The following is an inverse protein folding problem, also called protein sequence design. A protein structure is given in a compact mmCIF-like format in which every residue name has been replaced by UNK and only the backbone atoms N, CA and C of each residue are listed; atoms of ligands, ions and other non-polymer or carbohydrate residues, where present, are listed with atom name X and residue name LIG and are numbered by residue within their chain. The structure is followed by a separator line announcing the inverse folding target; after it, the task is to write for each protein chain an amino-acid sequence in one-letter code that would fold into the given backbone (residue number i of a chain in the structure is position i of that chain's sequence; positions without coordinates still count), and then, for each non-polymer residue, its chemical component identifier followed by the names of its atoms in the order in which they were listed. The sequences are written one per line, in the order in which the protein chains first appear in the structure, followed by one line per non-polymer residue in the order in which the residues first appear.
data_IF_873123424277
#
_entry.id   IF_873123424277
#
_cell.length_a   1.000
_cell.length_b   1.000
_cell.length_c   1.000
_cell.angle_alpha   90.00
_cell.angle_beta   90.00
_cell.angle_gamma   90.00
#
_symmetry.space_group_name_H-M   'P 1'
#
loop_
_entity.id
_entity.type
_entity.pdbx_description
1 polymer ?
#
# COMPACT_ATOMS: atom_id res chain seq x y z
N UNK A 1 6.59 2.05 1.50
CA UNK A 1 4.90 1.06 1.41
C UNK A 1 5.08 0.24 0.69
N UNK A 2 4.31 -1.11 1.13
CA UNK A 2 4.40 -2.16 0.17
C UNK A 2 2.75 -2.35 -0.36
N UNK A 3 2.94 -2.72 -1.35
CA UNK A 3 1.47 -2.77 -2.49
C UNK A 3 1.27 -3.99 -2.54
N UNK A 4 0.41 -4.77 -2.45
CA UNK A 4 0.28 -6.32 -2.84
C UNK A 4 -1.05 -6.35 -4.00
N UNK A 5 -0.34 -6.89 -5.19
CA UNK A 5 -1.51 -7.07 -6.05
C UNK A 5 -1.41 -8.46 -7.03
N UNK A 6 -1.62 -8.40 -8.46
CA UNK A 6 -1.86 -9.08 -9.17
C UNK A 6 -2.35 -8.82 -10.66
N UNK A 7 -1.93 -9.16 -11.91
CA UNK A 7 -2.51 -8.94 -12.71
C UNK A 7 -3.78 -9.36 -13.32
N UNK A 8 -4.38 -10.26 -12.36
CA UNK A 8 -5.85 -10.33 -12.65
C UNK A 8 -6.46 -10.03 -11.27
N UNK A 9 -6.34 -8.54 -10.71
CA UNK A 9 -7.04 -8.20 -9.77
C UNK A 9 -7.69 -6.81 -10.34
N UNK A 10 -8.84 -7.31 -10.85
CA UNK A 10 -9.46 -5.79 -11.13
C UNK A 10 -9.67 -5.00 -10.32
N UNK A 11 -9.98 -4.52 -8.78
CA UNK A 11 -9.73 -4.10 -8.06
C UNK A 11 -8.76 -3.17 -7.46
N UNK A 12 -7.53 -3.48 -8.24
CA UNK A 12 -6.09 -3.47 -7.99
C UNK A 12 -5.55 -1.98 -8.39
N UNK A 13 -6.47 -1.69 -9.96
CA UNK A 13 -6.10 -0.71 -10.86
C UNK A 13 -6.40 0.65 -10.52
N UNK A 14 -7.32 1.04 -9.75
CA UNK A 14 -8.05 2.24 -9.20
C UNK A 14 -6.87 2.05 -8.46
N UNK A 15 -6.96 1.40 -7.17
CA UNK A 15 -5.77 1.71 -6.20
C UNK A 15 -4.45 1.84 -6.70
N UNK A 16 -3.87 1.31 -7.62
CA UNK A 16 -2.64 1.67 -8.18
C UNK A 16 -2.42 2.97 -8.84
N UNK A 17 -3.37 3.55 -9.44
CA UNK A 17 -3.64 5.07 -9.63
C UNK A 17 -3.58 6.23 -8.99
N UNK A 18 -4.75 6.09 -7.62
CA UNK A 18 -4.59 6.43 -6.07
C UNK A 18 -3.43 6.68 -5.29
N UNK A 19 -2.65 5.37 -5.29
CA UNK A 19 -1.40 5.37 -4.90
C UNK A 19 -0.19 6.61 -5.91
N UNK A 20 -0.37 6.54 -6.92
CA UNK A 20 0.31 7.19 -7.67
C UNK A 20 -0.15 8.89 -7.89
N UNK A 21 -1.43 9.37 -7.01
CA UNK A 21 -1.68 10.45 -7.51
C UNK A 21 -1.26 11.16 -6.17
N UNK A 22 -1.34 10.22 -5.26
CA UNK A 22 -1.18 10.68 -3.58
C UNK A 22 0.27 11.02 -3.54
N UNK A 23 1.41 10.53 -4.30
CA UNK A 23 2.43 10.03 -4.46
C UNK A 23 2.93 11.50 -5.22
N UNK A 24 2.41 12.05 -6.31
CA UNK A 24 3.15 13.02 -7.06
C UNK A 24 2.50 14.08 -6.26
N UNK A 25 0.94 14.20 -6.00
CA UNK A 25 0.80 15.37 -5.36
C UNK A 25 0.59 15.99 -4.03
N UNK A 26 0.95 15.11 -3.23
CA UNK A 26 0.97 15.61 -1.70
C UNK A 26 2.35 14.95 -1.29
N UNK A 27 2.97 14.27 -1.91
CA UNK A 27 4.50 13.47 -1.32
C UNK A 27 5.61 13.91 -2.30
N UNK A 28 5.19 14.74 -3.48
CA UNK A 28 6.59 15.33 -4.75
C UNK A 28 7.11 14.42 -5.04
N UNK A 29 6.45 12.79 -5.21
CA UNK A 29 7.37 11.80 -5.33
C UNK A 29 8.37 11.25 -4.52
N UNK A 30 8.32 11.30 -3.55
CA UNK A 30 8.96 11.03 -2.11
C UNK A 30 8.67 9.42 -1.93
N UNK A 31 7.43 9.11 -1.94
CA UNK A 31 7.03 8.10 -1.54
C UNK A 31 7.84 6.87 -2.13
N UNK A 32 8.39 5.54 -1.14
CA UNK A 32 8.76 4.23 -2.01
C UNK A 32 7.77 3.50 -1.81
N UNK A 33 6.91 3.07 -3.28
CA UNK A 33 5.97 2.22 -2.90
C UNK A 33 6.35 1.06 -4.04
N UNK A 34 6.68 -0.26 -3.17
CA UNK A 34 7.13 -1.57 -3.45
C UNK A 34 5.27 -2.01 -3.92
N UNK A 35 5.76 -2.48 -5.74
CA UNK A 35 4.68 -3.41 -6.19
C UNK A 35 5.03 -4.81 -6.03
N UNK A 36 4.05 -5.52 -4.92
CA UNK A 36 4.37 -6.72 -5.19
C UNK A 36 3.19 -7.74 -5.54
N UNK A 37 4.09 -8.28 -7.03
CA UNK A 37 2.82 -9.11 -7.48
C UNK A 37 3.32 -10.45 -6.52
N UNK A 38 2.01 -11.35 -5.91
CA UNK A 38 1.53 -11.93 -5.28
C UNK A 38 1.88 -13.53 -6.24
N UNK A 39 1.20 -13.50 -7.18
CA UNK A 39 1.50 -14.89 -8.05
C UNK A 39 3.47 -15.10 -8.34
N UNK A 40 4.23 -13.81 -8.10
CA UNK A 40 5.88 -14.34 -8.22
C UNK A 40 6.60 -14.02 -6.88
N UNK A 41 5.71 -13.66 -5.83
CA UNK A 41 6.28 -13.34 -4.67
C UNK A 41 5.63 -14.39 -3.18
N UNK A 42 5.31 -15.83 -3.70
CA UNK A 42 4.67 -16.62 -2.74
C UNK A 42 5.34 -16.43 -1.12
N UNK A 43 6.51 -16.69 -1.02
CA UNK A 43 7.27 -16.16 0.17
C UNK A 43 7.06 -15.35 0.95
N UNK A 44 7.13 -14.10 0.36
CA UNK A 44 6.47 -12.78 0.83
C UNK A 44 5.25 -12.46 0.97
N UNK A 45 4.48 -13.20 0.24
CA UNK A 45 3.03 -13.10 0.29
C UNK A 45 2.66 -13.52 1.71
N UNK A 46 3.19 -15.01 1.68
CA UNK A 46 3.30 -15.82 3.19
C UNK A 46 3.52 -15.30 4.36
N UNK A 47 4.59 -14.55 4.51
CA UNK A 47 5.00 -14.00 5.60
C UNK A 47 4.45 -13.06 6.07
N UNK A 48 4.37 -11.94 4.88
CA UNK A 48 3.07 -11.07 4.93
C UNK A 48 1.23 -11.65 5.25
N UNK A 49 1.30 -12.68 5.18
CA UNK A 49 -0.11 -13.29 5.65
C UNK A 49 -1.50 -12.32 4.55
N UNK A 50 -0.99 -12.30 3.62
CA UNK A 50 -1.60 -11.39 2.81
C UNK A 50 -2.87 -12.79 1.87
N UNK A 51 -3.72 -12.49 2.36
CA UNK A 51 -5.38 -12.68 2.50
C UNK A 51 -6.85 -12.38 1.34
N UNK A 52 -6.06 -10.87 0.43
CA UNK A 52 -6.85 -10.15 -0.38
C UNK A 52 -6.22 -9.59 -0.99
N UNK A 53 -7.02 -9.01 -2.02
CA UNK A 53 -6.21 -8.17 -2.90
C UNK A 53 -7.27 -7.34 -3.08
N UNK A 54 -6.63 -5.64 -3.50
CA UNK A 54 -5.44 -5.13 -3.36
C UNK A 54 -5.11 -5.61 -1.48
N UNK A 55 -3.82 -5.43 -1.44
CA UNK A 55 -3.57 -5.04 -0.03
C UNK A 55 -2.49 -3.89 0.54
N UNK A 56 -2.29 -2.96 1.29
CA UNK A 56 -1.39 -1.88 1.27
C UNK A 56 -0.88 -2.15 2.48
N UNK A 57 0.46 -2.00 2.98
CA UNK A 57 0.97 -2.22 4.00
C UNK A 57 1.65 -0.31 4.38
N UNK A 58 1.55 0.03 5.38
CA UNK A 58 2.17 1.15 5.94
C UNK A 58 2.77 1.31 6.96
N UNK A 59 3.78 1.11 7.00
CA UNK A 59 4.45 0.91 8.71
C UNK A 59 3.71 -0.22 9.28
N UNK A 60 3.25 -0.19 10.60
CA UNK A 60 2.47 -1.21 11.47
C UNK A 60 0.81 -1.01 10.81
N UNK A 61 -0.09 -0.60 9.95
CA UNK A 61 -1.08 0.12 9.48
C UNK A 61 -1.12 -1.16 8.08
N UNK A 62 -2.38 -2.10 7.90
CA UNK A 62 -2.80 -2.76 6.99
C UNK A 62 -3.91 -2.52 6.48
N UNK A 63 -4.52 -1.85 5.27
CA UNK A 63 -5.66 -1.70 4.19
C UNK A 63 -5.58 -2.66 3.47
N UNK A 64 -6.94 -3.22 3.54
CA UNK A 64 -7.36 -4.58 3.08
C UNK A 64 -9.04 -3.97 2.66
N UNK A 65 -9.67 -4.15 1.40
CA UNK A 65 -10.99 -3.94 0.43
C UNK A 65 -11.59 -2.54 0.65
N UNK A 66 -12.44 -2.77 0.11
CA UNK A 66 -12.87 -0.71 -0.07
C UNK A 66 -11.66 0.34 0.63
N UNK A 67 -10.91 0.25 0.13
CA UNK A 67 -9.80 1.06 0.41
C UNK A 67 -9.49 2.91 -0.12
N UNK A 68 -10.37 3.63 0.70
CA UNK A 68 -10.47 5.28 -0.05
C UNK A 68 -9.09 6.29 0.36
N UNK A 69 -8.84 6.83 -0.29
CA UNK A 69 -7.91 7.49 -0.63
C UNK A 69 -7.59 8.25 0.84
N UNK A 70 -8.50 8.83 1.43
CA UNK A 70 -8.27 9.26 3.21
C UNK A 70 -7.15 8.25 4.09
N UNK A 71 -7.98 6.89 3.77
CA UNK A 71 -7.17 5.97 4.50
C UNK A 71 -5.52 5.93 4.35
N UNK A 72 -5.37 6.27 3.00
CA UNK A 72 -3.64 5.67 2.75
C UNK A 72 -3.14 6.72 3.11
N UNK A 73 -3.66 8.19 3.32
CA UNK A 73 -2.95 9.46 3.88
C UNK A 73 -2.75 9.08 5.01
N UNK A 74 -4.21 8.90 5.84
CA UNK A 74 -3.98 8.93 7.16
C UNK A 74 -2.73 7.96 7.79
N UNK A 75 -2.48 6.43 7.21
CA UNK A 75 -1.56 5.26 7.37
C UNK A 75 -0.24 6.22 6.93
N UNK A 76 0.16 6.85 6.05
CA UNK A 76 1.32 7.38 5.82
C UNK A 76 1.50 8.47 6.65
N UNK A 77 0.37 9.41 7.32
CA UNK A 77 1.06 10.44 8.09
C UNK A 77 0.90 9.87 9.82
N UNK A 78 0.15 8.84 9.97
CA UNK A 78 0.66 7.91 10.73
C UNK A 78 2.11 7.35 11.00
N UNK A 79 2.54 6.77 10.11
CA UNK A 79 3.46 6.38 9.90
C UNK A 79 4.40 6.91 10.09
N UNK A 80 4.75 8.25 9.28
CA UNK A 80 5.94 9.30 9.63
C UNK A 80 5.97 9.43 11.18
N UNK A 81 4.74 10.05 11.91
CA UNK A 81 4.67 10.58 13.34
C UNK A 81 5.04 9.21 14.47
N UNK A 82 4.64 8.35 13.85
CA UNK A 82 4.93 7.35 15.04
C UNK A 82 6.77 6.51 14.64
N UNK A 83 7.38 7.19 13.68
CA UNK A 83 8.46 6.84 13.23
C UNK A 83 9.39 8.25 13.67
N UNK A 84 8.97 9.36 14.39
CA UNK A 84 9.69 10.46 15.11
C UNK A 84 9.33 9.77 16.81
N UNK A 85 10.55 9.21 17.34
CA UNK A 85 10.96 9.12 18.32
C UNK A 85 11.18 10.21 19.35
N UNK A 86 9.93 10.57 19.87
CA UNK A 86 9.94 11.54 20.74
C UNK A 86 10.43 11.54 22.39
#
# INVERSE_FOLDING_TARGET
MLFFSSSHCGPCLPIEEMLKRINISMFGKKLYIEKIDVEKHYQLTNEYKITSLPTIIVADRRLCVNIQEEDIIDAILYGFISSVKI
#
